data_IF_650936705407
#
_entry.id   IF_650936705407
#
_cell.length_a   1.000
_cell.length_b   1.000
_cell.length_c   1.000
_cell.angle_alpha   90.00
_cell.angle_beta   90.00
_cell.angle_gamma   90.00
#
_symmetry.space_group_name_H-M   'P 1'
#
loop_
_entity.id
_entity.type
_entity.pdbx_description
1 polymer ?
#
# COMPACT_ATOMS: atom_id res chain seq x y z
N UNK A 1 -30.48 37.67 -41.67
CA UNK A 1 -29.09 39.03 -42.24
C UNK A 1 -27.75 38.07 -41.80
N UNK A 2 -27.26 37.10 -43.05
CA UNK A 2 -26.15 37.56 -43.36
C UNK A 2 -24.93 37.35 -42.24
N UNK A 3 -23.64 36.67 -42.23
CA UNK A 3 -23.11 35.71 -43.43
C UNK A 3 -21.47 35.83 -43.37
N UNK A 4 -21.01 34.52 -43.81
CA UNK A 4 -19.81 34.48 -43.98
C UNK A 4 -18.66 34.30 -42.68
N UNK A 5 -17.82 32.80 -43.00
CA UNK A 5 -16.87 32.32 -44.10
C UNK A 5 -15.87 32.00 -42.97
N UNK A 6 -15.29 30.56 -42.92
CA UNK A 6 -14.71 30.09 -42.71
C UNK A 6 -13.25 30.42 -43.64
N UNK A 7 -11.97 30.28 -43.27
CA UNK A 7 -11.34 29.30 -44.10
C UNK A 7 -10.61 28.45 -43.46
N UNK A 8 -10.45 27.00 -43.83
CA UNK A 8 -9.88 25.95 -44.30
C UNK A 8 -8.57 26.39 -44.36
N UNK A 9 -7.34 25.78 -43.67
CA UNK A 9 -5.75 25.76 -44.25
C UNK A 9 -5.39 23.85 -44.31
N UNK A 10 -5.41 24.02 -45.36
CA UNK A 10 -4.58 22.20 -45.49
C UNK A 10 -3.43 22.41 -45.87
N UNK A 11 -2.60 21.39 -45.63
CA UNK A 11 -1.47 20.70 -45.98
C UNK A 11 0.21 20.88 -44.76
N UNK A 12 0.87 19.78 -44.68
CA UNK A 12 1.07 18.91 -45.57
C UNK A 12 1.96 17.72 -44.57
N UNK A 13 1.78 16.57 -45.13
CA UNK A 13 2.64 15.37 -44.75
C UNK A 13 4.09 15.76 -45.26
N UNK A 14 5.09 15.65 -44.60
CA UNK A 14 6.07 14.91 -45.31
C UNK A 14 6.70 13.93 -44.27
N UNK A 15 6.80 12.50 -45.46
CA UNK A 15 7.40 11.50 -45.04
C UNK A 15 8.96 11.22 -45.33
N UNK A 16 9.62 11.07 -44.45
CA UNK A 16 11.49 10.68 -44.88
C UNK A 16 11.64 9.22 -44.18
N UNK A 17 11.78 8.59 -45.49
CA UNK A 17 12.03 6.97 -45.39
C UNK A 17 13.73 7.15 -45.95
N UNK A 18 14.61 6.77 -44.63
CA UNK A 18 15.82 6.00 -44.97
C UNK A 18 16.05 4.31 -45.04
N UNK A 19 16.31 3.95 -46.18
CA UNK A 19 16.67 2.41 -45.98
C UNK A 19 18.55 2.60 -46.00
N UNK A 20 18.36 1.13 -45.31
CA UNK A 20 19.99 0.75 -45.45
C UNK A 20 20.83 0.42 -44.32
N UNK A 21 21.95 -0.31 -44.04
CA UNK A 21 21.78 -1.94 -45.03
C UNK A 21 22.63 -2.91 -43.93
N UNK A 22 22.42 -4.19 -44.67
CA UNK A 22 23.40 -5.64 -43.90
C UNK A 22 24.29 -5.76 -44.44
N UNK A 23 25.32 -5.96 -43.73
CA UNK A 23 26.65 -6.97 -43.59
C UNK A 23 26.70 -7.66 -42.91
N UNK A 24 26.58 -8.85 -43.58
CA UNK A 24 27.59 -10.38 -42.95
C UNK A 24 28.68 -10.22 -43.37
N UNK A 25 29.56 -11.40 -42.74
CA UNK A 25 30.68 -11.90 -43.02
C UNK A 25 30.98 -12.46 -42.28
N UNK A 26 30.19 -14.04 -42.21
CA UNK A 26 31.33 -15.34 -42.81
C UNK A 26 32.34 -15.64 -41.90
N UNK A 27 32.44 -16.94 -41.39
CA UNK A 27 33.54 -18.29 -41.12
C UNK A 27 34.82 -18.06 -41.47
N UNK A 28 35.83 -18.33 -40.24
CA UNK A 28 36.67 -19.90 -40.87
C UNK A 28 37.39 -20.32 -39.80
N UNK A 29 37.23 -21.70 -39.90
CA UNK A 29 37.99 -22.59 -39.03
C UNK A 29 39.68 -22.73 -39.03
N UNK A 30 40.52 -22.77 -38.68
CA UNK A 30 41.53 -23.79 -38.85
C UNK A 30 42.15 -24.64 -37.42
N UNK A 31 42.13 -26.01 -37.54
CA UNK A 31 42.53 -26.91 -36.98
C UNK A 31 44.68 -26.90 -36.94
N UNK A 32 44.90 -27.25 -35.90
CA UNK A 32 45.82 -28.08 -35.90
C UNK A 32 46.75 -28.28 -33.97
N UNK A 33 46.64 -29.58 -34.30
CA UNK A 33 47.31 -30.27 -32.98
C UNK A 33 48.61 -30.06 -32.43
N UNK A 34 48.35 -30.08 -31.33
CA UNK A 34 50.31 -30.42 -30.54
C UNK A 34 50.45 -30.99 -29.14
N UNK A 35 50.48 -32.56 -28.61
CA UNK A 35 50.64 -33.14 -27.67
C UNK A 35 51.94 -32.20 -27.22
N UNK A 36 51.79 -32.14 -25.31
CA UNK A 36 52.76 -32.82 -24.41
C UNK A 36 52.10 -32.84 -23.01
N UNK A 37 52.31 -33.51 -22.31
CA UNK A 37 52.81 -33.66 -21.05
C UNK A 37 53.99 -34.09 -20.71
N UNK A 38 54.23 -33.98 -19.36
CA UNK A 38 53.75 -33.77 -18.35
C UNK A 38 54.22 -32.67 -16.73
N UNK A 39 53.61 -33.15 -15.43
CA UNK A 39 54.01 -33.55 -14.22
C UNK A 39 53.84 -32.25 -13.42
N UNK A 40 52.76 -32.88 -12.51
CA UNK A 40 52.73 -32.75 -11.11
C UNK A 40 53.01 -31.45 -10.26
N UNK A 41 51.67 -31.10 -9.31
CA UNK A 41 51.52 -30.22 -9.16
C UNK A 41 50.27 -30.70 -7.82
N UNK A 42 50.28 -30.57 -6.62
CA UNK A 42 49.02 -31.19 -5.69
C UNK A 42 48.50 -30.17 -5.25
N UNK A 43 47.10 -29.39 -5.85
CA UNK A 43 46.54 -28.64 -5.09
C UNK A 43 45.87 -29.54 -3.93
N UNK A 44 45.85 -28.50 -2.59
CA UNK A 44 44.98 -28.91 -1.69
C UNK A 44 43.72 -28.94 -1.77
N UNK A 45 42.87 -29.95 -1.14
CA UNK A 45 41.48 -30.03 -1.39
C UNK A 45 41.01 -28.50 -1.03
N UNK A 46 39.98 -28.45 -1.61
CA UNK A 46 38.81 -27.17 -0.87
C UNK A 46 38.17 -27.90 -0.59
N UNK A 47 37.76 -28.20 1.14
CA UNK A 47 36.78 -28.77 1.58
C UNK A 47 35.48 -27.67 1.22
N UNK A 48 34.41 -28.47 0.61
CA UNK A 48 33.20 -27.92 0.62
C UNK A 48 32.32 -27.75 1.93
N UNK A 49 32.38 -27.05 1.99
CA UNK A 49 31.73 -25.99 3.11
C UNK A 49 30.34 -26.39 2.57
N UNK A 50 29.33 -26.81 2.91
CA UNK A 50 28.06 -27.01 2.46
C UNK A 50 27.53 -25.80 2.81
N UNK A 51 26.86 -25.28 2.11
CA UNK A 51 26.06 -23.84 2.15
C UNK A 51 24.73 -24.12 3.55
N UNK A 52 24.92 -24.91 3.69
CA UNK A 52 23.92 -25.10 5.60
C UNK A 52 24.30 -24.39 6.78
N UNK A 53 25.55 -24.17 6.91
CA UNK A 53 26.21 -23.60 7.94
C UNK A 53 26.51 -22.32 7.92
N UNK A 54 26.24 -21.25 6.16
CA UNK A 54 26.53 -20.26 6.68
C UNK A 54 24.76 -19.75 7.15
N UNK A 55 23.60 -19.57 7.52
CA UNK A 55 22.39 -19.52 7.59
C UNK A 55 21.89 -19.40 9.52
N UNK A 56 23.09 -19.55 10.20
CA UNK A 56 23.18 -19.73 11.59
C UNK A 56 23.69 -18.61 12.26
N UNK A 57 24.34 -17.29 11.93
CA UNK A 57 24.78 -16.50 12.84
C UNK A 57 23.52 -15.49 13.24
N UNK A 58 22.89 -15.66 14.44
CA UNK A 58 21.62 -14.92 14.48
C UNK A 58 22.18 -13.21 14.21
N UNK A 59 21.68 -12.81 13.60
CA UNK A 59 21.38 -11.41 13.63
C UNK A 59 21.45 -10.86 15.20
N UNK A 60 22.56 -9.39 15.37
CA UNK A 60 22.67 -9.07 16.79
C UNK A 60 21.28 -8.63 16.83
N UNK A 61 21.16 -9.03 18.37
CA UNK A 61 19.69 -7.81 18.94
C UNK A 61 19.62 -6.67 18.48
N UNK A 62 20.50 -5.66 18.18
CA UNK A 62 19.97 -4.00 17.64
C UNK A 62 19.69 -4.07 16.26
N UNK A 63 20.24 -5.15 15.62
CA UNK A 63 19.35 -5.51 14.37
C UNK A 63 18.04 -5.37 13.91
N UNK A 64 17.93 -6.82 14.83
CA UNK A 64 16.55 -7.01 15.35
C UNK A 64 15.55 -6.21 15.72
N UNK A 65 15.72 -5.78 16.76
CA UNK A 65 14.81 -3.95 17.28
C UNK A 65 14.94 -2.99 16.12
N UNK A 66 15.94 -2.62 15.31
CA UNK A 66 15.30 -1.77 14.34
C UNK A 66 14.42 -2.30 13.19
N UNK A 67 14.87 -4.04 12.97
CA UNK A 67 14.13 -4.05 11.68
C UNK A 67 12.20 -4.09 12.31
N UNK A 68 12.28 -4.76 13.62
CA UNK A 68 10.70 -4.73 14.26
C UNK A 68 10.29 -3.13 14.08
N UNK A 69 10.99 -2.28 14.60
CA UNK A 69 10.68 -1.09 14.51
C UNK A 69 10.20 -0.64 12.96
N UNK A 70 10.58 -0.65 12.14
CA UNK A 70 10.65 -0.47 10.43
C UNK A 70 9.41 -0.71 10.21
N UNK A 71 9.25 -2.14 10.72
CA UNK A 71 7.70 -2.46 10.00
C UNK A 71 6.31 -1.98 10.47
N UNK A 72 6.49 -0.72 11.62
CA UNK A 72 5.40 -0.11 12.37
C UNK A 72 5.07 1.05 11.96
N UNK A 73 3.78 1.16 12.05
CA UNK A 73 3.34 2.64 11.52
C UNK A 73 2.20 3.54 12.66
N UNK A 74 2.84 3.90 13.78
CA UNK A 74 1.76 4.16 15.02
C UNK A 74 1.56 5.61 14.79
N UNK A 75 0.13 5.88 15.37
CA UNK A 75 -0.46 7.39 14.85
C UNK A 75 0.53 8.35 15.63
N UNK A 76 0.49 9.27 15.53
CA UNK A 76 1.73 10.62 15.96
C UNK A 76 0.49 11.58 16.74
N UNK A 77 0.88 12.17 17.97
CA UNK A 77 -0.20 13.23 18.48
C UNK A 77 0.37 14.90 17.70
N UNK A 78 1.38 14.94 17.74
CA UNK A 78 2.88 15.97 17.08
C UNK A 78 3.52 15.97 16.99
N UNK A 79 4.43 17.06 16.57
CA UNK A 79 5.62 17.53 16.15
C UNK A 79 6.89 16.03 17.13
N UNK A 80 6.52 16.83 18.37
CA UNK A 80 7.54 15.97 19.60
C UNK A 80 7.49 14.67 19.47
N UNK A 81 5.98 14.19 19.07
CA UNK A 81 5.90 12.79 19.44
C UNK A 81 6.04 11.86 18.08
N UNK A 82 5.88 12.36 17.07
CA UNK A 82 6.28 11.93 15.88
C UNK A 82 7.76 12.00 16.11
N UNK A 83 8.46 12.54 16.02
CA UNK A 83 9.72 13.14 16.13
C UNK A 83 10.45 11.53 17.18
N UNK A 84 10.03 11.62 18.22
CA UNK A 84 10.12 10.56 18.97
C UNK A 84 10.06 9.15 18.62
N UNK A 85 9.35 9.02 18.41
CA UNK A 85 8.62 7.83 17.10
C UNK A 85 9.46 7.44 16.36
N UNK A 86 9.73 8.30 15.12
CA UNK A 86 10.84 7.68 13.65
C UNK A 86 12.24 8.01 14.73
N UNK A 87 12.84 8.95 15.81
CA UNK A 87 13.75 8.48 16.22
C UNK A 87 13.95 6.63 16.74
N UNK A 88 13.13 6.32 17.17
CA UNK A 88 12.67 5.04 18.17
C UNK A 88 12.77 3.97 16.71
N UNK A 89 13.18 4.25 15.30
CA UNK A 89 13.30 3.26 14.09
C UNK A 89 11.90 2.95 13.29
N UNK A 90 10.69 3.20 13.70
CA UNK A 90 9.71 3.52 12.98
C UNK A 90 9.38 3.30 11.24
N UNK A 91 8.79 2.58 10.62
CA UNK A 91 9.08 3.03 9.13
C UNK A 91 8.19 3.96 8.93
N UNK A 92 6.80 4.05 9.15
CA UNK A 92 6.32 4.86 9.14
C UNK A 92 5.37 5.68 10.76
N UNK A 93 4.76 6.94 9.97
CA UNK A 93 3.80 7.57 10.93
C UNK A 93 2.41 7.45 10.31
N UNK A 94 0.91 7.39 11.12
CA UNK A 94 0.07 7.76 10.50
C UNK A 94 -0.63 8.97 11.72
N UNK A 95 -1.64 10.15 10.41
CA UNK A 95 -1.94 11.42 10.64
C UNK A 95 -3.48 11.35 11.19
N UNK A 96 -3.41 11.06 12.69
CA UNK A 96 -5.20 10.33 13.16
C UNK A 96 -6.00 11.98 12.91
N UNK A 97 -7.12 11.57 13.32
CA UNK A 97 -8.37 12.92 12.77
C UNK A 97 -7.80 13.71 14.18
N UNK A 98 -7.29 12.89 15.55
CA UNK A 98 -6.96 13.87 16.61
C UNK A 98 -5.81 14.31 16.49
N UNK A 99 -4.62 14.05 15.58
CA UNK A 99 -3.54 14.93 15.73
C UNK A 99 -3.64 16.62 15.38
N UNK A 100 -2.50 17.09 16.41
CA UNK A 100 -2.23 18.66 16.19
C UNK A 100 -2.12 19.13 14.76
N UNK A 101 -3.13 19.78 13.94
CA UNK A 101 -3.18 20.15 12.89
C UNK A 101 -1.38 21.15 12.58
N UNK A 102 -0.90 21.69 13.77
CA UNK A 102 0.45 22.62 13.43
C UNK A 102 1.68 21.27 12.93
N UNK A 103 1.05 20.36 12.94
CA UNK A 103 2.16 18.74 12.50
C UNK A 103 1.74 19.28 10.94
N UNK A 104 1.09 20.03 9.83
CA UNK A 104 0.82 20.12 8.50
C UNK A 104 1.26 21.29 8.46
N UNK A 105 1.53 22.63 9.42
CA UNK A 105 1.18 23.70 8.65
C UNK A 105 2.44 24.76 9.89
N UNK A 106 3.20 24.66 10.70
CA UNK A 106 4.10 24.84 11.23
C UNK A 106 5.63 25.13 11.02
N UNK A 107 5.99 26.17 10.31
CA UNK A 107 7.02 26.30 9.83
C UNK A 107 7.96 25.66 10.49
N UNK A 108 9.01 24.78 10.47
CA UNK A 108 9.99 24.21 11.06
C UNK A 108 9.87 23.54 12.05
N UNK A 109 8.62 23.15 12.46
CA UNK A 109 7.76 22.41 13.09
C UNK A 109 7.27 21.21 12.38
N UNK A 110 6.81 21.36 11.52
CA UNK A 110 6.13 20.29 10.25
C UNK A 110 6.46 19.01 9.95
N UNK A 111 5.81 18.12 9.31
CA UNK A 111 6.54 16.94 8.18
C UNK A 111 7.53 17.03 7.71
N UNK A 112 8.11 18.48 7.30
CA UNK A 112 8.75 18.37 5.97
C UNK A 112 10.10 18.69 6.89
N UNK A 113 9.94 19.41 8.08
CA UNK A 113 11.14 20.05 9.34
C UNK A 113 11.74 18.41 9.66
N UNK A 114 10.59 17.24 10.03
CA UNK A 114 11.06 16.03 10.93
C UNK A 114 11.86 14.70 9.40
N UNK A 115 11.48 14.84 8.31
CA UNK A 115 12.54 14.47 6.94
C UNK A 115 13.51 14.97 7.07
N UNK A 116 14.13 16.47 7.70
CA UNK A 116 15.42 16.87 7.13
C UNK A 116 15.84 16.26 8.58
N UNK A 117 15.46 16.68 9.85
CA UNK A 117 16.13 16.40 10.84
C UNK A 117 16.31 15.00 11.17
N UNK A 118 15.17 13.84 10.91
CA UNK A 118 15.83 12.49 11.06
C UNK A 118 16.67 12.25 9.82
N UNK A 119 16.84 12.39 8.73
CA UNK A 119 18.20 12.07 7.96
C UNK A 119 17.58 10.77 7.40
N UNK A 120 16.59 10.22 7.11
CA UNK A 120 15.91 8.60 6.94
C UNK A 120 14.64 8.53 6.02
N UNK A 121 14.24 8.26 5.27
CA UNK A 121 13.25 8.27 4.44
C UNK A 121 12.09 7.24 5.74
N UNK A 122 11.31 7.93 5.38
CA UNK A 122 9.69 7.36 6.16
C UNK A 122 8.45 7.70 5.23
N UNK A 123 7.39 6.57 6.08
CA UNK A 123 6.12 6.49 5.23
C UNK A 123 5.37 7.97 6.51
N UNK A 124 4.38 8.88 5.71
CA UNK A 124 3.77 9.50 6.67
C UNK A 124 1.95 9.54 6.10
N UNK A 125 1.32 8.87 6.25
CA UNK A 125 -0.16 8.17 6.00
C UNK A 125 -1.09 9.01 6.50
N UNK A 126 -2.02 9.01 6.16
CA UNK A 126 -3.30 9.82 6.29
C UNK A 126 -4.57 8.95 5.53
N UNK A 127 -5.53 9.29 5.99
CA UNK A 127 -7.04 9.03 5.30
C UNK A 127 -7.65 10.29 4.89
N UNK A 128 -7.11 10.28 3.35
CA UNK A 128 -7.78 11.95 2.70
C UNK A 128 -8.57 10.98 0.86
N UNK A 129 -9.62 10.36 1.48
CA UNK A 129 -11.18 9.92 0.33
C UNK A 129 -11.50 11.14 -0.47
N UNK A 130 -11.81 11.80 0.45
CA UNK A 130 -12.83 13.19 0.10
C UNK A 130 -13.79 13.20 0.88
N UNK A 131 -15.08 14.09 0.29
CA UNK A 131 -16.33 13.57 1.36
C UNK A 131 -15.98 14.09 2.75
N UNK A 132 -16.82 13.08 3.73
CA UNK A 132 -16.41 13.11 5.09
C UNK A 132 -15.63 11.75 5.29
N UNK A 133 -14.74 12.16 4.49
CA UNK A 133 -13.42 10.98 4.94
C UNK A 133 -12.25 11.73 4.59
N UNK A 134 -12.19 13.32 4.90
CA UNK A 134 -10.62 13.67 4.45
C UNK A 134 -10.54 14.61 5.44
N UNK A 135 -9.57 14.05 6.04
CA UNK A 135 -8.42 14.66 7.55
C UNK A 135 -7.79 16.24 6.81
N UNK A 136 -8.00 17.01 8.39
CA UNK A 136 -7.33 18.26 7.73
C UNK A 136 -7.89 19.01 6.75
N UNK A 137 -9.21 18.53 6.08
CA UNK A 137 -9.41 19.26 4.83
C UNK A 137 -9.34 20.92 4.54
N UNK A 138 -9.44 21.60 6.16
CA UNK A 138 -9.21 23.18 6.27
C UNK A 138 -7.27 23.67 5.67
N UNK A 139 -6.47 22.58 5.75
CA UNK A 139 -5.06 22.52 5.12
C UNK A 139 -5.20 21.92 4.30
N UNK A 140 -5.69 21.26 3.69
CA UNK A 140 -5.62 20.41 2.54
C UNK A 140 -6.00 20.21 1.59
N UNK A 141 -7.07 20.96 2.02
CA UNK A 141 -8.55 21.50 0.50
C UNK A 141 -9.63 20.51 0.84
N UNK A 142 -10.44 20.72 0.16
CA UNK A 142 -11.76 20.40 0.60
C UNK A 142 -12.17 19.31 -1.06
N UNK A 143 -12.28 18.44 -0.93
CA UNK A 143 -12.82 17.14 -2.35
C UNK A 143 -14.20 16.70 -2.07
N UNK A 144 -14.99 16.09 -3.16
CA UNK A 144 -16.42 15.73 -3.41
C UNK A 144 -15.92 14.17 -2.78
N UNK A 145 -16.87 13.60 -2.01
CA UNK A 145 -16.98 12.06 -2.00
C UNK A 145 -16.87 11.18 -2.97
N UNK A 146 -16.02 10.34 -2.93
CA UNK A 146 -16.12 9.07 -4.64
C UNK A 146 -17.39 9.15 -4.90
N UNK A 147 -18.18 8.91 -4.16
CA UNK A 147 -19.63 8.59 -5.30
C UNK A 147 -19.79 10.05 -6.56
N UNK A 148 -20.08 11.28 -5.67
CA UNK A 148 -20.26 12.52 -6.14
C UNK A 148 -18.97 12.21 -7.57
N UNK A 149 -17.78 11.71 -7.53
CA UNK A 149 -16.26 12.09 -8.13
C UNK A 149 -17.35 11.29 -9.39
N UNK A 150 -17.65 10.29 -8.92
CA UNK A 150 -17.83 9.34 -10.23
C UNK A 150 -19.09 9.66 -11.19
N UNK A 151 -20.17 9.87 -10.06
CA UNK A 151 -21.47 10.85 -11.15
C UNK A 151 -20.84 11.72 -11.71
N UNK A 152 -20.27 12.65 -11.27
CA UNK A 152 -20.29 14.36 -12.04
C UNK A 152 -18.88 14.35 -13.38
N UNK A 153 -17.70 13.33 -13.17
CA UNK A 153 -16.69 13.48 -13.83
C UNK A 153 -16.07 11.77 -14.12
N UNK A 154 -15.54 12.04 -15.15
CA UNK A 154 -14.63 10.21 -16.27
C UNK A 154 -13.89 10.00 -15.20
N UNK A 155 -13.16 9.08 -15.24
CA UNK A 155 -12.16 8.36 -14.83
C UNK A 155 -11.31 9.34 -15.16
N UNK A 156 -10.62 9.76 -16.04
CA UNK A 156 -9.69 10.87 -16.05
C UNK A 156 -10.14 12.24 -15.33
N UNK A 157 -11.12 12.82 -15.41
CA UNK A 157 -10.78 13.96 -14.90
C UNK A 157 -10.91 13.53 -13.00
N UNK A 158 -11.42 12.14 -13.09
CA UNK A 158 -11.05 12.04 -11.53
C UNK A 158 -9.46 11.53 -11.77
N UNK A 159 -8.74 11.18 -12.05
CA UNK A 159 -7.25 11.14 -12.35
C UNK A 159 -6.50 12.48 -11.85
N UNK A 160 -7.01 13.68 -13.21
CA UNK A 160 -6.62 14.29 -12.62
C UNK A 160 -6.79 15.60 -10.99
N UNK A 161 -7.89 15.09 -10.48
CA UNK A 161 -8.58 15.72 -9.52
C UNK A 161 -7.41 14.46 -8.01
N UNK A 162 -7.22 13.86 -8.37
CA UNK A 162 -6.18 13.22 -7.38
C UNK A 162 -5.46 13.42 -7.53
N UNK A 163 -4.85 13.86 -8.62
CA UNK A 163 -3.50 14.59 -8.67
C UNK A 163 -3.28 15.89 -8.17
N UNK A 164 -4.46 16.67 -8.06
CA UNK A 164 -4.07 17.55 -6.84
C UNK A 164 -4.01 17.45 -5.54
N UNK A 165 -5.05 16.40 -5.50
CA UNK A 165 -5.55 16.11 -4.09
C UNK A 165 -3.67 15.32 -3.35
N UNK A 166 -2.81 14.44 -4.38
CA UNK A 166 -1.54 14.09 -4.39
C UNK A 166 -0.58 15.06 -4.10
N UNK A 167 -0.48 16.13 -5.09
CA UNK A 167 0.08 17.62 -5.22
C UNK A 167 0.06 18.38 -3.48
N UNK A 168 -1.45 18.73 -3.01
CA UNK A 168 -1.99 18.57 -1.86
C UNK A 168 -1.00 18.03 -0.90
N UNK A 169 -1.68 16.73 -0.69
CA UNK A 169 -0.56 15.84 0.25
C UNK A 169 0.84 15.82 0.00
N UNK A 170 1.88 15.85 -0.53
CA UNK A 170 2.89 16.27 -0.88
C UNK A 170 3.70 16.83 -0.73
N UNK A 171 3.55 18.35 -0.84
CA UNK A 171 3.59 19.61 -0.24
C UNK A 171 3.67 19.64 1.28
N UNK A 172 2.59 19.07 1.78
CA UNK A 172 2.51 19.12 3.51
C UNK A 172 3.50 17.91 3.84
N UNK A 173 4.17 16.86 3.39
CA UNK A 173 5.03 15.69 3.47
C UNK A 173 4.32 14.60 3.50
N UNK A 174 2.89 14.45 3.31
CA UNK A 174 2.53 13.27 3.30
C UNK A 174 2.51 12.73 1.83
N UNK A 175 2.86 11.32 2.01
CA UNK A 175 3.53 10.62 0.77
C UNK A 175 2.58 9.47 0.52
N UNK A 176 1.63 8.68 1.45
CA UNK A 176 0.67 7.63 1.60
C UNK A 176 -0.95 8.22 1.68
N UNK A 177 -1.57 7.60 0.97
CA UNK A 177 -2.58 8.33 1.12
C UNK A 177 -3.22 6.83 1.59
N UNK A 178 -4.18 6.28 2.59
CA UNK A 178 -5.48 5.85 2.92
C UNK A 178 -6.57 5.42 1.42
N UNK A 179 -6.58 5.69 0.09
CA UNK A 179 -7.54 5.71 -0.28
C UNK A 179 -6.47 5.26 -1.72
N UNK A 180 -7.56 5.05 -2.77
CA UNK A 180 -9.51 4.63 -2.59
C UNK A 180 -9.76 3.42 -2.24
N UNK A 181 -11.07 4.06 -1.77
CA UNK A 181 -11.82 2.53 -1.33
C UNK A 181 -12.32 2.19 -2.06
N UNK A 182 -12.13 0.67 -2.68
CA UNK A 182 -12.72 -0.11 -3.63
C UNK A 182 -13.72 -1.01 -2.96
N UNK A 183 -14.28 -0.85 -2.09
CA UNK A 183 -15.70 -1.61 -1.10
C UNK A 183 -16.53 -1.20 -2.35
N UNK A 184 -17.48 -1.91 -2.37
CA UNK A 184 -18.62 -2.02 -3.60
C UNK A 184 -19.79 -1.84 -2.70
N UNK A 185 -20.53 -0.87 -2.47
CA UNK A 185 -22.02 -0.82 -1.70
C UNK A 185 -22.78 -1.78 -2.57
N UNK A 186 -22.96 -2.10 -1.94
CA UNK A 186 -24.31 -3.40 -2.34
C UNK A 186 -25.38 -3.28 -1.63
N UNK A 187 -25.30 -3.37 -0.30
CA UNK A 187 -26.84 -3.23 0.55
C UNK A 187 -27.00 -1.93 1.29
N UNK A 188 -26.19 -0.76 0.93
CA UNK A 188 -26.73 0.97 1.48
C UNK A 188 -25.71 0.75 2.71
N UNK A 189 -24.83 -0.06 3.59
CA UNK A 189 -24.57 0.36 4.40
C UNK A 189 -23.44 1.29 4.83
N UNK A 190 -23.72 2.01 5.56
CA UNK A 190 -23.78 3.73 5.96
C UNK A 190 -22.19 4.02 5.93
N UNK A 191 -21.21 2.69 6.65
CA UNK A 191 -19.91 3.03 6.85
C UNK A 191 -19.28 3.05 5.33
N UNK A 192 -19.77 2.48 4.50
CA UNK A 192 -19.51 2.41 3.15
C UNK A 192 -19.99 3.26 2.60
N UNK A 193 -20.98 3.09 1.80
CA UNK A 193 -22.36 5.08 1.62
C UNK A 193 -21.38 5.74 0.14
N UNK A 194 -21.59 6.88 0.78
CA UNK A 194 -20.58 7.57 -0.82
C UNK A 194 -19.41 7.43 -0.35
N UNK A 195 -18.50 6.86 0.27
CA UNK A 195 -17.09 6.91 0.02
C UNK A 195 -17.10 5.23 -1.10
N UNK A 196 -17.68 4.74 -1.55
CA UNK A 196 -17.83 3.73 -2.53
C UNK A 196 -18.20 4.67 -3.83
N UNK A 197 -17.17 4.45 -4.95
CA UNK A 197 -17.57 4.94 -6.23
C UNK A 197 -18.60 4.45 -7.30
N UNK A 198 -18.70 3.63 -6.91
CA UNK A 198 -20.38 2.84 -7.63
C UNK A 198 -20.93 1.48 -6.75
N UNK A 199 -21.87 1.21 -7.19
CA UNK A 199 -22.53 0.29 -7.07
C UNK A 199 -22.43 -1.07 -7.93
N UNK A 200 -21.85 -1.04 -9.00
CA UNK A 200 -21.20 -1.76 -9.99
C UNK A 200 -19.66 -1.64 -9.13
N UNK A 201 -19.55 -2.77 -9.46
CA UNK A 201 -18.11 -3.11 -9.01
C UNK A 201 -16.75 -2.68 -10.20
N UNK A 202 -17.27 -3.17 -11.30
CA UNK A 202 -16.36 -2.98 -12.45
C UNK A 202 -16.35 -0.89 -12.72
N UNK A 203 -16.95 -0.49 -12.45
CA UNK A 203 -17.34 0.85 -12.45
C UNK A 203 -16.36 1.13 -11.37
N UNK A 204 -16.24 0.61 -10.08
CA UNK A 204 -16.03 0.98 -8.65
C UNK A 204 -13.93 0.63 -8.85
N UNK A 205 -14.10 -0.40 -9.67
CA UNK A 205 -12.44 -0.45 -10.07
C UNK A 205 -11.68 0.11 -10.91
N UNK A 206 -12.62 1.07 -12.42
CA UNK A 206 -12.18 1.82 -13.07
C UNK A 206 -11.62 2.95 -12.81
N UNK A 207 -12.40 3.59 -11.27
CA UNK A 207 -12.15 5.07 -10.69
C UNK A 207 -11.94 4.95 -9.99
N UNK A 208 -11.52 3.64 -8.94
CA UNK A 208 -10.24 3.51 -8.14
C UNK A 208 -9.10 3.32 -8.88
N UNK A 209 -8.91 2.76 -9.74
CA UNK A 209 -7.39 2.78 -10.71
C UNK A 209 -7.23 4.04 -11.05
N UNK A 210 -8.08 5.14 -11.68
CA UNK A 210 -7.91 5.96 -12.12
C UNK A 210 -7.72 7.18 -10.62
N UNK A 211 -8.12 7.04 -9.82
CA UNK A 211 -8.17 7.84 -8.22
C UNK A 211 -6.42 7.69 -7.70
N UNK A 212 -6.15 6.01 -8.10
CA UNK A 212 -4.77 5.92 -7.45
C UNK A 212 -3.74 6.19 -8.44
N UNK A 213 -3.64 6.16 -10.01
CA UNK A 213 -2.46 6.83 -11.05
C UNK A 213 -2.54 8.23 -10.52
N UNK A 214 -3.68 8.97 -10.38
CA UNK A 214 -3.74 10.40 -10.01
C UNK A 214 -2.71 10.47 -8.79
N UNK A 215 -3.12 9.77 -7.80
CA UNK A 215 -2.37 9.69 -6.62
C UNK A 215 -0.50 9.61 -7.07
N UNK A 216 -0.08 8.38 -7.59
CA UNK A 216 0.84 8.16 -8.04
C UNK A 216 1.77 9.24 -8.97
N UNK A 217 0.79 10.11 -9.68
CA UNK A 217 1.80 10.96 -10.27
C UNK A 217 2.01 12.06 -9.67
N UNK A 218 1.43 11.84 -8.75
CA UNK A 218 2.17 13.40 -7.69
C UNK A 218 2.98 13.13 -6.58
N UNK A 219 3.44 11.34 -6.59
CA UNK A 219 4.45 11.28 -6.09
C UNK A 219 3.84 11.21 -4.21
N UNK A 220 2.48 10.02 -4.47
CA UNK A 220 2.08 9.89 -3.25
C UNK A 220 1.32 8.55 -3.19
N UNK A 221 1.98 7.62 -2.72
CA UNK A 221 1.38 6.01 -2.59
C UNK A 221 -0.39 5.74 -2.53
N UNK A 222 -1.13 5.30 -3.53
CA UNK A 222 -2.26 5.02 -2.81
C UNK A 222 -2.40 3.55 -2.53
N UNK A 223 -3.54 3.71 -1.56
CA UNK A 223 -3.50 2.30 -0.88
C UNK A 223 -5.55 1.85 -0.68
N UNK A 224 -5.17 0.70 -1.52
CA UNK A 224 -6.89 0.20 -1.87
C UNK A 224 -6.88 -0.49 -0.98
N UNK A 225 -8.39 -0.22 -0.65
CA UNK A 225 -9.16 -0.68 0.53
C UNK A 225 -10.83 -0.91 0.72
N UNK A 226 -11.53 -2.09 1.71
CA UNK A 226 -10.47 -2.53 2.55
C UNK A 226 -10.95 -4.31 2.12
N UNK A 227 -9.42 -4.36 1.97
CA UNK A 227 -9.25 -6.07 1.12
C UNK A 227 -10.23 -6.66 2.18
N UNK A 228 -10.69 -8.12 2.20
CA UNK A 228 -11.13 -8.73 0.77
C UNK A 228 -12.58 -8.14 0.88
N UNK A 229 -12.92 -6.79 1.07
CA UNK A 229 -14.20 -6.18 0.65
C UNK A 229 -15.17 -6.03 1.56
N UNK A 230 -15.60 -4.87 1.73
CA UNK A 230 -16.54 -3.98 3.19
C UNK A 230 -17.76 -4.27 2.67
N UNK A 231 -18.06 -4.15 1.42
CA UNK A 231 -19.06 -3.41 0.22
C UNK A 231 -20.59 -4.04 1.12
N UNK A 232 -20.42 -5.24 1.05
CA UNK A 232 -21.86 -6.34 1.38
C UNK A 232 -21.32 -7.03 3.14
N UNK A 233 -20.52 -6.46 4.14
CA UNK A 233 -20.21 -6.66 5.16
C UNK A 233 -21.24 -6.84 6.03
N UNK A 234 -21.89 -7.65 6.99
CA UNK A 234 -22.87 -7.56 7.73
C UNK A 234 -23.16 -6.42 9.10
N UNK A 235 -21.89 -5.45 8.73
CA UNK A 235 -21.60 -4.59 10.17
C UNK A 235 -20.77 -3.42 9.77
N UNK A 236 -19.87 -2.52 10.57
CA UNK A 236 -19.43 -1.62 10.64
C UNK A 236 -18.10 -2.14 12.11
N UNK A 237 -16.82 -2.56 10.97
CA UNK A 237 -15.53 -2.79 12.10
C UNK A 237 -15.29 -1.69 13.05
N UNK A 238 -15.87 -0.72 13.13
CA UNK A 238 -15.58 0.03 14.13
C UNK A 238 -16.59 0.11 15.46
N UNK A 239 -17.32 -0.75 14.98
CA UNK A 239 -18.18 -0.65 16.16
C UNK A 239 -18.49 -2.49 16.67
N UNK A 240 -18.22 -3.05 16.09
CA UNK A 240 -18.05 -5.07 16.19
C UNK A 240 -17.63 -5.80 15.15
N UNK A 241 -17.90 -7.04 15.37
CA UNK A 241 -17.20 -7.41 14.12
C UNK A 241 -18.17 -7.53 13.14
N UNK A 242 -17.42 -7.60 11.82
CA UNK A 242 -18.18 -7.36 10.52
C UNK A 242 -18.00 -8.85 9.57
N UNK A 243 -19.03 -9.25 9.04
CA UNK A 243 -19.01 -10.54 8.46
C UNK A 243 -19.33 -10.68 7.08
N UNK A 244 -18.13 -11.09 6.42
CA UNK A 244 -18.79 -10.47 4.59
C UNK A 244 -19.55 -11.82 3.89
N UNK A 245 -20.03 -11.50 2.77
CA UNK A 245 -20.90 -12.97 2.25
C UNK A 245 -19.73 -14.21 2.41
N UNK A 246 -20.32 -15.64 1.94
CA UNK A 246 -18.97 -16.49 1.80
C UNK A 246 -18.37 -16.32 0.97
N UNK A 247 -16.64 -16.83 1.31
CA UNK A 247 -15.20 -16.61 0.12
C UNK A 247 -15.44 -16.97 -0.95
N UNK A 248 -16.80 -17.73 -1.97
CA UNK A 248 -17.35 -17.88 -2.87
C UNK A 248 -17.97 -16.65 -3.67
N UNK A 249 -18.67 -15.82 -3.32
CA UNK A 249 -19.85 -15.06 -3.37
C UNK A 249 -18.51 -13.49 -3.67
N UNK A 250 -17.65 -13.78 -3.07
CA UNK A 250 -16.22 -12.47 -2.78
C UNK A 250 -16.18 -12.48 -4.35
N UNK A 251 -15.28 -13.57 -5.21
CA UNK A 251 -14.73 -14.02 -5.96
C UNK A 251 -15.66 -13.24 -7.50
N UNK A 252 -17.08 -12.77 -7.31
CA UNK A 252 -17.86 -12.38 -8.21
C UNK A 252 -18.27 -11.28 -8.08
N UNK A 253 -18.11 -10.79 -6.92
CA UNK A 253 -18.57 -9.30 -6.48
C UNK A 253 -17.54 -8.53 -5.76
N UNK A 254 -16.71 -8.77 -4.60
CA UNK A 254 -15.82 -7.94 -3.99
C UNK A 254 -14.73 -8.00 -4.32
N UNK A 255 -14.34 -9.03 -5.04
CA UNK A 255 -12.72 -9.23 -5.61
C UNK A 255 -12.55 -8.21 -7.19
N UNK A 256 -14.12 -7.82 -7.51
CA UNK A 256 -13.88 -7.46 -9.14
C UNK A 256 -13.04 -6.16 -9.09
N UNK A 257 -13.15 -5.14 -8.19
CA UNK A 257 -12.49 -4.16 -8.51
C UNK A 257 -10.89 -3.87 -8.16
N UNK A 258 -10.53 -4.92 -7.23
CA UNK A 258 -9.15 -5.14 -6.52
C UNK A 258 -8.53 -5.83 -8.11
N UNK A 259 -8.98 -6.76 -8.56
CA UNK A 259 -8.33 -7.29 -9.97
C UNK A 259 -8.31 -6.24 -10.98
N UNK A 260 -9.50 -5.55 -11.16
CA UNK A 260 -9.13 -4.53 -12.23
C UNK A 260 -8.30 -3.18 -11.98
N UNK A 261 -8.12 -2.73 -10.80
CA UNK A 261 -7.49 -1.75 -10.19
C UNK A 261 -5.98 -2.10 -10.39
N UNK A 262 -5.44 -3.22 -9.65
CA UNK A 262 -4.32 -3.64 -9.88
C UNK A 262 -3.16 -3.82 -10.58
N UNK A 263 -3.77 -3.96 -11.78
CA UNK A 263 -2.73 -3.85 -12.39
C UNK A 263 -2.43 -2.87 -13.57
N UNK A 264 -3.79 -1.58 -13.31
CA UNK A 264 -3.21 -0.47 -14.08
C UNK A 264 -2.79 0.39 -13.01
N UNK A 265 -2.92 0.22 -11.72
CA UNK A 265 -1.47 1.16 -10.27
C UNK A 265 -0.91 0.45 -9.78
N UNK A 266 0.37 -0.52 -10.35
CA UNK A 266 1.47 -1.55 -9.64
C UNK A 266 2.08 -0.63 -8.53
N UNK A 267 1.77 0.58 -8.73
CA UNK A 267 2.49 1.02 -7.22
C UNK A 267 1.90 1.22 -6.08
N UNK A 268 0.29 1.02 -6.24
CA UNK A 268 -0.50 1.22 -4.60
C UNK A 268 -0.03 -0.14 -4.31
N UNK A 269 -0.89 -0.23 -2.79
CA UNK A 269 -0.33 -0.83 -2.02
C UNK A 269 -2.20 -1.39 -1.85
N UNK A 270 -2.38 -2.13 -0.82
CA UNK A 270 -3.28 -2.84 0.01
C UNK A 270 -3.76 -2.70 1.22
N UNK A 271 -5.17 -2.40 1.60
CA UNK A 271 -5.12 -2.25 2.71
C UNK A 271 -6.40 -3.76 3.32
N UNK A 272 -5.79 -4.67 4.10
CA UNK A 272 -6.25 -5.61 4.81
C UNK A 272 -7.22 -5.56 5.95
N UNK A 273 -8.52 -5.28 5.37
CA UNK A 273 -9.87 -5.17 6.84
C UNK A 273 -9.77 -6.20 7.63
N UNK A 274 -10.81 -5.88 8.53
CA UNK A 274 -10.81 -6.21 10.02
C UNK A 274 -12.23 -7.27 9.49
N UNK A 275 -12.43 -8.15 8.52
CA UNK A 275 -14.09 -8.82 8.02
C UNK A 275 -13.23 -10.28 8.46
N UNK A 276 -14.43 -10.77 8.76
CA UNK A 276 -14.69 -12.34 9.39
C UNK A 276 -15.06 -12.97 7.83
N UNK A 277 -14.68 -13.90 7.05
CA UNK A 277 -15.02 -14.26 5.88
C UNK A 277 -15.38 -15.74 5.65
N UNK A 278 -16.78 -16.10 5.70
CA UNK A 278 -17.24 -17.75 5.82
C UNK A 278 -16.41 -18.36 4.88
N UNK A 279 -16.14 -19.36 5.23
CA UNK A 279 -15.17 -20.60 3.59
C UNK A 279 -13.90 -20.17 4.02
N UNK A 280 -13.13 -19.07 4.65
CA UNK A 280 -11.95 -18.83 4.87
C UNK A 280 -11.31 -18.79 5.97
N UNK A 281 -10.32 -19.70 6.34
CA UNK A 281 -10.08 -20.28 7.24
C UNK A 281 -11.05 -21.13 8.74
N UNK A 282 -10.91 -20.54 9.65
CA UNK A 282 -12.08 -20.84 10.38
C UNK A 282 -13.36 -19.97 10.61
N UNK A 283 -13.45 -19.33 9.67
CA UNK A 283 -14.70 -18.32 8.83
C UNK A 283 -15.26 -16.95 9.89
N UNK A 284 -14.33 -17.10 11.35
CA UNK A 284 -14.68 -15.87 12.26
C UNK A 284 -13.48 -14.90 13.02
N UNK A 285 -12.18 -15.40 12.61
CA UNK A 285 -10.93 -14.45 12.56
C UNK A 285 -10.92 -13.44 11.50
N UNK A 286 -10.49 -12.20 11.99
CA UNK A 286 -10.49 -11.29 11.03
C UNK A 286 -9.44 -11.29 10.06
N UNK A 287 -10.06 -11.09 9.05
CA UNK A 287 -8.96 -10.71 7.51
C UNK A 287 -7.44 -10.26 8.22
N UNK A 288 -7.54 -9.40 8.54
CA UNK A 288 -6.61 -8.88 9.16
C UNK A 288 -4.99 -9.45 9.81
N UNK A 289 -5.47 -10.59 10.52
CA UNK A 289 -4.67 -11.24 11.42
C UNK A 289 -4.49 -13.31 11.01
N UNK A 290 -5.25 -13.24 9.85
CA UNK A 290 -5.41 -14.71 9.25
C UNK A 290 -4.83 -14.78 8.16
N UNK A 291 -3.52 -15.66 8.10
CA UNK A 291 -2.35 -15.80 7.08
C UNK A 291 -3.42 -16.47 5.44
N UNK A 292 -4.55 -16.73 6.02
CA UNK A 292 -5.17 -16.94 4.42
C UNK A 292 -5.83 -16.41 4.10
N UNK A 293 -6.32 -14.57 4.43
CA UNK A 293 -6.58 -13.98 3.63
C UNK A 293 -5.07 -12.99 2.90
N UNK A 294 -4.24 -13.23 3.48
CA UNK A 294 -3.08 -12.45 2.90
C UNK A 294 -2.55 -14.08 1.61
N UNK A 295 -2.37 -14.79 2.34
CA UNK A 295 -2.93 -15.82 0.45
C UNK A 295 -3.11 -15.59 -0.35
N UNK A 296 -4.98 -14.98 0.02
CA UNK A 296 -5.75 -14.82 -1.58
C UNK A 296 -5.11 -13.68 -2.29
N UNK A 297 -4.91 -12.24 -0.81
CA UNK A 297 -3.84 -11.58 -1.39
C UNK A 297 -3.16 -11.83 -2.54
N UNK A 298 -2.39 -12.68 -1.93
CA UNK A 298 -0.52 -13.32 -3.32
C UNK A 298 -1.19 -13.82 -4.46
N UNK A 299 -2.12 -15.14 -3.97
CA UNK A 299 -2.02 -15.72 -5.07
C UNK A 299 -3.73 -15.96 -5.98
N UNK A 300 -4.80 -14.92 -5.51
CA UNK A 300 -6.18 -14.89 -6.05
C UNK A 300 -5.75 -13.64 -6.63
N UNK A 301 -5.55 -12.60 -6.05
CA UNK A 301 -5.26 -10.85 -7.29
C UNK A 301 -3.80 -10.92 -7.81
N UNK A 302 -2.91 -12.04 -7.25
CA UNK A 302 -1.25 -11.96 -8.46
C UNK A 302 -1.23 -10.70 -7.20
N UNK A 303 -1.13 -9.97 -6.03
CA UNK A 303 -0.20 -9.20 -5.95
C UNK A 303 0.65 -9.01 -4.68
N UNK A 304 1.84 -8.98 -5.46
CA UNK A 304 3.52 -8.99 -4.60
C UNK A 304 3.94 -7.40 -3.53
N UNK A 305 2.77 -6.47 -3.79
CA UNK A 305 3.09 -5.37 -3.23
C UNK A 305 2.77 -5.18 -1.81
N UNK A 306 3.35 -4.12 -0.94
CA UNK A 306 3.03 -4.11 0.50
C UNK A 306 1.66 -4.03 0.62
N UNK A 307 1.36 -5.17 1.79
CA UNK A 307 0.16 -4.70 2.32
C UNK A 307 -0.33 -4.57 3.81
N UNK A 308 -0.78 -3.05 4.17
CA UNK A 308 -0.81 -2.55 5.34
C UNK A 308 -1.96 -3.40 6.10
N UNK A 309 -2.29 -2.98 7.49
CA UNK A 309 -3.57 -3.63 8.04
C UNK A 309 -4.58 -2.34 8.17
N UNK A 310 -5.77 -2.22 8.42
CA UNK A 310 -6.58 -1.60 8.54
C UNK A 310 -6.42 -0.89 10.23
N UNK A 311 -6.63 -0.63 11.09
CA UNK A 311 -6.46 0.13 12.13
C UNK A 311 -6.92 -0.68 13.41
N UNK A 312 -5.60 -1.15 13.31
CA UNK A 312 -6.33 -2.60 15.01
C UNK A 312 -6.07 -2.39 16.22
N UNK A 313 -5.96 -1.04 16.46
CA UNK A 313 -5.74 -0.56 17.89
C UNK A 313 -7.09 0.43 18.22
N UNK A 314 -8.01 0.93 17.34
CA UNK A 314 -9.37 1.89 17.35
C UNK A 314 -10.48 1.00 16.78
N UNK A 315 -10.37 -0.18 15.76
CA UNK A 315 -11.74 -0.41 15.42
C UNK A 315 -12.29 -2.09 16.76
N UNK A 316 -13.03 -2.01 16.99
CA UNK A 316 -13.47 -3.28 18.27
C UNK A 316 -13.52 -4.58 17.08
N UNK A 317 -13.24 -4.62 15.91
CA UNK A 317 -14.05 -5.42 14.98
C UNK A 317 -12.47 -6.20 15.47
N UNK A 318 -11.21 -6.12 16.41
CA UNK A 318 -10.51 -6.63 16.86
C UNK A 318 -9.41 -6.25 17.83
N UNK A 319 -9.93 -4.93 18.27
CA UNK A 319 -9.41 -4.29 19.66
C UNK A 319 -10.21 -4.97 20.93
N UNK A 320 -11.13 -5.28 20.85
CA UNK A 320 -12.10 -6.17 22.08
C UNK A 320 -11.44 -7.76 22.29
N UNK A 321 -10.70 -7.74 21.59
CA UNK A 321 -11.00 -9.05 21.94
C UNK A 321 -9.08 -9.64 21.49
N UNK A 322 -8.19 -8.59 21.18
CA UNK A 322 -6.77 -8.65 20.99
C UNK A 322 -6.16 -7.47 21.53
N UNK A 323 -5.14 -7.37 22.62
CA UNK A 323 -4.55 -6.93 23.01
C UNK A 323 -3.89 -5.85 21.62
N UNK A 324 -3.18 -4.36 21.69
CA UNK A 324 -2.55 -3.97 20.62
C UNK A 324 -1.20 -4.31 20.24
N UNK A 325 -0.26 -5.04 20.97
CA UNK A 325 0.69 -6.04 20.99
C UNK A 325 0.68 -7.34 20.45
N UNK A 326 -0.24 -7.48 21.09
CA UNK A 326 -0.33 -9.07 20.29
C UNK A 326 -1.20 -9.01 18.88
N UNK A 327 -1.88 -8.26 18.55
CA UNK A 327 -2.86 -7.92 17.75
C UNK A 327 -1.58 -7.20 16.53
N UNK A 328 -0.44 -6.92 16.28
CA UNK A 328 0.64 -6.14 15.97
C UNK A 328 1.15 -7.12 15.33
N UNK A 329 1.62 -8.43 16.51
CA UNK A 329 2.65 -9.69 16.11
C UNK A 329 1.93 -10.87 15.32
N UNK A 330 0.34 -11.00 15.67
CA UNK A 330 -0.02 -12.04 14.84
C UNK A 330 -0.55 -11.20 13.18
N UNK A 331 -0.57 -10.16 12.95
CA UNK A 331 -0.80 -9.42 11.91
C UNK A 331 0.19 -9.55 11.00
N UNK A 332 1.84 -9.29 11.39
CA UNK A 332 3.17 -9.89 11.05
C UNK A 332 3.11 -11.51 10.70
N UNK A 333 2.46 -11.68 11.68
CA UNK A 333 2.84 -13.67 11.11
C UNK A 333 1.69 -13.85 10.33
N UNK A 334 0.63 -12.99 10.21
CA UNK A 334 -0.41 -13.19 9.10
C UNK A 334 0.59 -13.20 7.53
N UNK A 335 1.04 -11.94 7.72
CA UNK A 335 1.86 -12.03 6.13
C UNK A 335 1.54 -9.69 6.37
N UNK A 336 1.13 -9.44 6.93
CA UNK A 336 0.93 -7.95 7.04
C UNK A 336 2.80 -7.65 6.39
N UNK A 337 2.88 -6.17 6.01
CA UNK A 337 4.30 -5.45 5.85
C UNK A 337 4.22 -4.60 6.30
N UNK A 338 3.25 -3.82 6.88
CA UNK A 338 2.88 -2.64 7.82
C UNK A 338 1.79 -2.38 8.85
N UNK A 339 1.59 -2.96 10.12
CA UNK A 339 0.56 -2.80 11.14
C UNK A 339 0.63 -1.29 11.29
N UNK A 340 -0.65 -0.82 10.63
CA UNK A 340 -1.18 0.93 11.54
C UNK A 340 -2.44 0.64 12.47
N UNK A 341 -2.01 1.41 13.74
CA UNK A 341 -2.97 2.06 14.68
C UNK A 341 -3.56 3.39 15.29
N UNK A 342 -4.78 3.42 15.75
CA UNK A 342 -5.07 4.85 15.98
C UNK A 342 -4.92 5.17 17.52
N UNK A 343 -5.07 4.36 18.37
CA UNK A 343 -4.76 4.86 19.80
C UNK A 343 -3.47 4.94 20.03
N UNK A 344 -3.68 5.61 21.45
CA UNK A 344 -2.15 6.38 21.57
C UNK A 344 -1.63 5.12 22.46
N UNK A 345 -0.10 4.85 22.50
CA UNK A 345 0.63 3.83 23.02
C UNK A 345 1.88 3.87 22.99
N UNK A 346 2.53 3.31 24.43
CA UNK A 346 3.77 2.68 24.45
C UNK A 346 4.56 2.43 22.95
N UNK A 347 5.16 2.61 22.32
CA UNK A 347 5.81 2.18 21.09
C UNK A 347 6.69 1.36 21.67
N UNK A 348 7.78 1.66 22.33
CA UNK A 348 8.60 0.57 22.82
C UNK A 348 7.96 -0.60 23.22
N UNK A 349 6.94 -0.90 23.84
CA UNK A 349 5.90 -1.67 24.02
C UNK A 349 5.75 -3.04 23.02
N UNK A 350 5.27 -2.28 21.92
CA UNK A 350 5.16 -2.91 20.45
C UNK A 350 6.29 -3.43 19.82
N UNK A 351 7.01 -2.83 19.90
CA UNK A 351 8.56 -2.65 19.16
C UNK A 351 8.98 -4.10 20.26
N UNK A 352 9.11 -4.18 21.57
CA UNK A 352 9.65 -5.15 22.49
C UNK A 352 8.79 -6.55 22.07
N UNK A 353 7.70 -6.03 21.84
CA UNK A 353 6.54 -7.19 21.48
C UNK A 353 7.00 -7.96 19.99
N UNK A 354 7.26 -7.22 19.20
CA UNK A 354 8.09 -8.01 17.73
C UNK A 354 8.89 -9.07 18.10
N UNK A 355 9.97 -7.89 18.85
CA UNK A 355 11.18 -8.68 19.34
C UNK A 355 10.91 -9.74 19.80
N UNK A 356 10.16 -9.84 21.45
CA UNK A 356 10.35 -11.28 21.64
C UNK A 356 9.38 -12.44 21.07
N UNK A 357 8.87 -11.99 20.18
CA UNK A 357 8.43 -13.36 19.20
C UNK A 357 8.62 -13.20 18.38
N UNK A 358 10.22 -12.83 17.73
CA UNK A 358 11.13 -13.20 16.56
C UNK A 358 12.08 -13.95 17.38
N UNK A 359 12.11 -13.76 18.84
CA UNK A 359 13.05 -14.34 19.56
C UNK A 359 12.67 -16.09 20.43
N UNK A 360 11.27 -16.30 19.88
CA UNK A 360 10.50 -17.10 20.28
C UNK A 360 10.32 -18.49 18.85
N UNK A 361 10.68 -17.80 17.63
CA UNK A 361 10.63 -18.60 16.52
C UNK A 361 9.11 -17.75 15.45
N UNK A 362 8.74 -17.14 15.85
CA UNK A 362 7.40 -16.30 15.64
C UNK A 362 7.95 -15.23 14.48
#
# INVERSE_FOLDING_TARGET
>A
LEGMKTPRILASLALVTALGACSTSTQEDNESQGSTTPAGSSSPAATHETLEEISQEAAPQQDIRAMAASVLMPPVTNYDDAKAKLEAGVGGIFIPSWADPNLLQEEGRDINALRQEVGRDFEVSIDFEGGRVQRFSEILGEYPAPQQMAAERSPQEVEQLAHEIGMSLKTHGINVDFAPVLDVDGNGLEVVGDRSFSTDPVQAGEYGAAFARGLDSAGVKAVFKHFPGHGRASGDTHLAEAVTPPLEELEGHEFIPFKAALPQAPNAALMMGHLAVPGLGDGQTPASILPEAYGLARETLQYDGPIYTDDIGGMKAIADSHPLADAVVDSLNAGADMPLWSTEGDINAVIDAVVGAVDQGR
#
